data_IF_042344076877
#
_entry.id   IF_042344076877
#
_cell.length_a   1.000
_cell.length_b   1.000
_cell.length_c   1.000
_cell.angle_alpha   90.00
_cell.angle_beta   90.00
_cell.angle_gamma   90.00
#
_symmetry.space_group_name_H-M   'P 1'
#
loop_
_entity.id
_entity.type
_entity.pdbx_description
1 polymer ?
#
# COMPACT_ATOMS: atom_id res chain seq x y z
N UNK A 1 48.11 -17.93 15.54
CA UNK A 1 47.83 -16.81 14.61
C UNK A 1 46.10 -16.86 14.57
N UNK A 2 45.31 -16.22 15.03
CA UNK A 2 43.59 -16.41 15.34
C UNK A 2 43.72 -15.48 14.21
N UNK A 3 42.78 -16.38 13.16
CA UNK A 3 42.62 -15.36 11.96
C UNK A 3 40.78 -14.78 12.37
N UNK A 4 41.04 -13.58 12.69
CA UNK A 4 39.70 -12.51 12.92
C UNK A 4 38.91 -13.06 11.41
N UNK A 5 37.82 -13.86 11.52
CA UNK A 5 36.66 -14.04 10.96
C UNK A 5 35.95 -12.17 10.83
N UNK A 6 36.17 -11.80 9.51
CA UNK A 6 35.46 -10.35 9.68
C UNK A 6 33.84 -10.97 9.32
N UNK A 7 33.13 -10.76 10.18
CA UNK A 7 31.58 -10.96 9.85
C UNK A 7 31.22 -9.87 8.74
N UNK A 8 31.08 -10.35 7.81
CA UNK A 8 30.25 -9.63 6.62
C UNK A 8 28.81 -8.95 7.37
N UNK A 9 28.63 -7.74 7.05
CA UNK A 9 27.24 -7.36 7.62
C UNK A 9 26.47 -8.16 6.93
N UNK A 10 25.28 -9.12 7.77
CA UNK A 10 23.79 -10.11 7.01
C UNK A 10 23.28 -8.67 6.01
N UNK A 11 23.56 -9.19 5.01
CA UNK A 11 22.56 -8.38 3.91
C UNK A 11 21.15 -8.06 4.92
N UNK A 12 20.99 -6.87 5.13
CA UNK A 12 19.76 -6.28 5.99
C UNK A 12 18.06 -6.92 5.20
N UNK A 13 18.20 -7.93 5.72
CA UNK A 13 16.70 -7.97 5.48
C UNK A 13 15.39 -7.13 5.38
N UNK A 14 15.13 -6.51 4.80
CA UNK A 14 13.83 -5.76 5.07
C UNK A 14 12.55 -6.71 4.12
N UNK A 15 11.55 -6.51 5.67
CA UNK A 15 10.18 -7.12 5.60
C UNK A 15 8.95 -5.84 5.09
N UNK A 16 9.22 -4.46 5.19
CA UNK A 16 8.52 -3.63 4.95
C UNK A 16 8.62 -3.20 3.56
N UNK A 17 7.01 -3.26 3.51
CA UNK A 17 6.62 -3.40 1.97
C UNK A 17 4.96 -2.07 1.45
N UNK A 18 5.22 -1.61 0.60
CA UNK A 18 4.03 -0.80 -0.10
C UNK A 18 2.92 -1.80 -0.83
N UNK A 19 2.08 -1.80 -0.71
CA UNK A 19 1.19 -2.43 -1.26
C UNK A 19 -0.15 -1.53 -1.51
N UNK A 20 -1.15 -1.85 -2.62
CA UNK A 20 -2.25 -0.94 -3.37
C UNK A 20 -3.18 -2.23 -3.68
N UNK A 21 -4.29 -2.17 -3.36
CA UNK A 21 -5.91 -2.64 -3.15
C UNK A 21 -6.85 -2.11 -4.37
N UNK A 22 -6.77 -2.94 -5.29
CA UNK A 22 -7.92 -2.41 -5.97
C UNK A 22 -9.86 -2.26 -5.08
N UNK A 23 -10.28 -1.51 -5.33
CA UNK A 23 -11.66 -1.06 -4.65
C UNK A 23 -12.62 -0.84 -5.58
N UNK A 24 -13.97 -1.43 -4.66
CA UNK A 24 -15.34 -1.82 -5.89
C UNK A 24 -15.41 -0.27 -5.68
N UNK A 25 -15.85 0.01 -7.31
CA UNK A 25 -16.44 1.29 -7.59
C UNK A 25 -17.42 2.66 -6.42
N UNK A 26 -18.21 1.55 -6.13
CA UNK A 26 -18.89 1.99 -5.09
C UNK A 26 -18.46 2.86 -4.06
N UNK A 27 -17.43 2.76 -3.97
CA UNK A 27 -16.65 3.46 -2.16
C UNK A 27 -16.51 5.21 -3.12
N UNK A 28 -17.00 5.60 -4.72
CA UNK A 28 -17.02 6.43 -4.93
C UNK A 28 -18.48 7.40 -4.38
N UNK A 29 -19.28 6.76 -3.96
CA UNK A 29 -20.93 6.90 -3.51
C UNK A 29 -20.57 7.59 -2.02
N UNK A 30 -19.43 7.67 -1.37
CA UNK A 30 -19.00 8.27 -0.47
C UNK A 30 -18.78 10.31 -0.64
N UNK A 31 -19.28 10.98 -0.30
CA UNK A 31 -18.45 12.49 -0.79
C UNK A 31 -17.62 12.72 -0.30
N UNK A 32 -16.97 12.05 0.68
CA UNK A 32 -15.78 12.51 1.74
C UNK A 32 -14.18 12.38 0.34
N UNK A 33 -14.36 10.74 0.12
CA UNK A 33 -13.95 9.77 -0.80
C UNK A 33 -13.61 10.60 -2.19
N UNK A 34 -14.62 11.30 -2.73
CA UNK A 34 -14.68 12.12 -3.66
C UNK A 34 -13.50 13.52 -3.78
N UNK A 35 -14.60 14.08 -3.01
CA UNK A 35 -13.83 15.53 -2.05
C UNK A 35 -12.14 15.39 -1.85
N UNK A 36 -11.58 14.20 -1.27
CA UNK A 36 -10.27 14.01 -1.19
C UNK A 36 -9.71 13.66 -2.28
N UNK A 37 -10.39 13.35 -3.65
CA UNK A 37 -9.72 12.71 -4.60
C UNK A 37 -10.49 14.29 -6.00
N UNK A 38 -10.08 15.20 -5.76
CA UNK A 38 -10.61 16.32 -6.83
C UNK A 38 -10.46 16.38 -8.17
N UNK A 39 -9.20 14.90 -8.56
CA UNK A 39 -8.63 15.20 -9.68
C UNK A 39 -8.76 13.98 -10.35
N UNK A 40 -9.31 12.61 -9.87
CA UNK A 40 -9.87 12.02 -9.99
C UNK A 40 -10.75 11.81 -11.71
N UNK A 41 -10.11 10.44 -12.69
CA UNK A 41 -10.95 10.55 -13.65
C UNK A 41 -11.69 9.24 -13.64
N UNK A 42 -13.42 9.50 -13.73
CA UNK A 42 -14.11 8.23 -13.54
C UNK A 42 -13.61 7.27 -14.15
N UNK A 43 -12.98 7.42 -15.53
CA UNK A 43 -11.91 5.72 -15.81
C UNK A 43 -10.97 5.16 -15.41
N UNK A 44 -10.73 5.71 -13.99
CA UNK A 44 -9.45 5.18 -13.52
C UNK A 44 -9.82 4.29 -12.18
N UNK A 45 -9.59 3.35 -12.30
CA UNK A 45 -9.74 2.32 -10.57
C UNK A 45 -9.66 3.14 -9.49
N UNK A 46 -10.58 2.87 -8.60
CA UNK A 46 -10.72 3.11 -7.29
C UNK A 46 -9.35 2.30 -6.33
N UNK A 47 -8.43 3.16 -5.64
CA UNK A 47 -7.41 2.04 -4.93
C UNK A 47 -7.25 2.41 -3.43
N UNK A 48 -6.57 1.96 -2.78
CA UNK A 48 -5.97 1.83 -1.21
C UNK A 48 -4.66 1.69 -1.03
N UNK A 49 -4.13 2.60 -0.99
CA UNK A 49 -2.52 2.33 -0.26
C UNK A 49 -2.41 2.25 0.93
N UNK A 50 -1.43 1.31 1.09
CA UNK A 50 -0.74 1.12 2.69
C UNK A 50 0.25 0.68 2.73
N UNK A 51 0.81 0.17 3.83
CA UNK A 51 2.15 -0.36 4.10
C UNK A 51 1.93 -1.14 5.42
N UNK A 52 2.67 -2.62 5.10
CA UNK A 52 3.48 -3.18 6.09
C UNK A 52 4.71 -4.07 6.28
N UNK A 53 4.98 -4.55 7.86
CA UNK A 53 5.77 -5.52 7.51
C UNK A 53 5.51 -6.54 8.17
N UNK A 54 4.07 -7.20 7.34
CA UNK A 54 3.63 -8.75 7.32
C UNK A 54 4.13 -8.79 5.85
N UNK A 55 3.61 -10.52 5.49
CA UNK A 55 3.44 -10.87 3.95
C UNK A 55 2.07 -10.03 3.64
N UNK A 56 2.28 -9.30 2.87
CA UNK A 56 1.11 -9.03 2.09
C UNK A 56 -0.63 -9.25 1.65
N UNK A 57 -0.12 -10.93 1.48
CA UNK A 57 -1.65 -11.59 1.11
C UNK A 57 -1.90 -11.37 2.88
N UNK A 58 -1.10 -11.92 3.59
CA UNK A 58 -1.47 -11.70 5.61
C UNK A 58 -2.11 -10.48 5.78
N UNK A 59 -1.78 -9.29 5.27
CA UNK A 59 -2.26 -8.21 5.92
C UNK A 59 -3.65 -7.96 4.29
N UNK A 60 -3.28 -8.42 3.52
CA UNK A 60 -4.73 -8.47 2.74
C UNK A 60 -6.31 -9.07 3.63
N UNK A 61 -6.11 -10.09 3.63
CA UNK A 61 -6.38 -11.01 5.11
C UNK A 61 -7.53 -10.36 6.03
N UNK A 62 -6.33 -9.95 6.86
CA UNK A 62 -6.78 -9.28 7.76
C UNK A 62 -7.34 -8.08 7.50
N UNK A 63 -7.15 -7.13 6.65
CA UNK A 63 -8.33 -6.48 6.06
C UNK A 63 -9.63 -6.92 5.92
N UNK A 64 -9.80 -7.62 4.89
CA UNK A 64 -11.16 -8.71 4.88
C UNK A 64 -11.88 -9.14 5.61
N UNK A 65 -11.23 -9.48 7.00
CA UNK A 65 -11.67 -10.11 8.29
C UNK A 65 -11.97 -8.91 9.12
N UNK A 66 -11.73 -7.79 8.71
CA UNK A 66 -11.46 -6.43 9.91
C UNK A 66 -10.88 -6.50 11.20
N UNK A 67 -9.40 -7.23 10.96
CA UNK A 67 -8.41 -7.26 11.68
C UNK A 67 -7.54 -5.81 11.75
N UNK A 68 -7.16 -5.03 12.19
CA UNK A 68 -6.42 -3.80 12.21
C UNK A 68 -6.90 -3.22 10.82
N UNK A 69 -8.06 -3.14 10.39
CA UNK A 69 -8.10 -2.91 8.97
C UNK A 69 -8.88 -1.48 8.85
N UNK A 70 -8.79 -0.93 7.94
CA UNK A 70 -9.22 0.22 6.95
C UNK A 70 -10.36 -0.06 6.91
N UNK A 71 -11.30 0.55 7.25
CA UNK A 71 -13.03 0.32 7.18
C UNK A 71 -13.37 0.03 5.44
N UNK A 72 -12.68 0.95 4.93
CA UNK A 72 -12.75 1.23 3.07
C UNK A 72 -12.10 -0.23 2.70
N UNK A 73 -10.94 -1.00 2.94
CA UNK A 73 -10.82 -2.20 2.36
C UNK A 73 -11.60 -3.34 2.90
N UNK A 74 -12.22 -2.74 4.16
CA UNK A 74 -13.28 -4.03 4.47
C UNK A 74 -14.24 -4.36 3.61
N UNK A 75 -14.96 -3.07 3.53
CA UNK A 75 -15.91 -3.10 2.81
C UNK A 75 -16.08 -3.09 1.28
N UNK A 76 -14.75 -2.45 0.85
CA UNK A 76 -15.09 -2.15 -0.61
C UNK A 76 -14.00 -3.07 -1.09
N UNK A 77 -12.39 -3.54 -0.82
CA UNK A 77 -11.54 -4.26 -1.19
C UNK A 77 -11.65 -5.46 -2.15
N UNK A 78 -11.29 -5.30 -3.45
CA UNK A 78 -11.34 -6.64 -3.90
C UNK A 78 -10.26 -7.32 -4.38
N UNK A 79 -9.35 -6.98 -4.89
CA UNK A 79 -7.78 -7.83 -4.86
C UNK A 79 -6.42 -6.82 -5.02
N UNK A 80 -5.56 -7.71 -4.43
CA UNK A 80 -4.23 -6.58 -5.10
C UNK A 80 -3.80 -6.43 -6.42
N UNK A 81 -3.10 -5.10 -6.47
CA UNK A 81 -2.75 -4.79 -7.54
C UNK A 81 -1.10 -4.76 -7.49
N UNK A 82 -0.15 -6.25 -8.36
CA UNK A 82 1.30 -6.37 -7.42
C UNK A 82 1.74 -5.38 -8.63
N UNK A 83 1.21 -4.46 -9.98
CA UNK A 83 1.82 -4.47 -11.23
C UNK A 83 1.96 -2.79 -10.79
N UNK A 84 1.20 -2.28 -9.49
CA UNK A 84 1.46 -0.85 -9.02
C UNK A 84 2.58 -0.80 -7.71
N UNK A 85 2.79 -1.83 -7.19
CA UNK A 85 3.81 -1.95 -6.22
C UNK A 85 5.46 -2.96 -6.00
N UNK A 86 4.76 -3.60 -6.65
CA UNK A 86 5.60 -4.99 -6.43
C UNK A 86 7.43 -4.54 -6.50
N UNK A 87 7.68 -3.75 -7.68
CA UNK A 87 8.81 -3.36 -8.08
C UNK A 87 9.44 -2.53 -7.04
N UNK A 88 8.55 -1.78 -6.08
CA UNK A 88 9.33 -1.13 -4.95
C UNK A 88 9.94 -1.96 -3.96
N UNK A 89 9.27 -2.86 -3.49
CA UNK A 89 9.96 -3.58 -2.23
C UNK A 89 10.94 -4.82 -2.37
N UNK A 90 11.29 -5.11 -1.17
CA UNK A 90 11.40 -4.75 0.33
C UNK A 90 12.13 -3.52 0.59
N UNK A 91 11.48 -2.77 1.84
CA UNK A 91 12.47 -1.49 2.07
C UNK A 91 11.72 -1.45 3.82
N UNK A 92 13.05 -0.49 4.11
CA UNK A 92 13.27 -0.15 5.73
C UNK A 92 12.00 0.07 6.39
N UNK A 93 11.86 0.24 7.25
CA UNK A 93 10.69 0.80 8.21
C UNK A 93 9.73 2.05 7.73
N UNK A 94 11.37 3.19 7.70
CA UNK A 94 10.79 5.17 7.51
C UNK A 94 10.58 4.69 6.04
N UNK A 95 11.31 4.24 4.88
CA UNK A 95 11.21 4.26 3.37
C UNK A 95 9.78 3.65 2.80
N UNK A 96 9.29 2.80 4.12
CA UNK A 96 7.57 2.56 3.79
C UNK A 96 6.78 3.12 3.80
N UNK A 97 7.02 3.96 5.08
CA UNK A 97 6.03 5.15 5.53
C UNK A 97 6.18 6.60 4.29
N UNK A 98 7.05 6.73 4.20
CA UNK A 98 7.32 7.58 2.77
C UNK A 98 6.79 7.14 1.76
N UNK A 99 7.28 6.12 1.58
CA UNK A 99 6.46 5.34 -0.35
C UNK A 99 5.02 5.11 -0.35
N UNK A 100 4.72 5.11 1.03
CA UNK A 100 2.94 5.24 1.40
C UNK A 100 2.20 6.29 0.78
N UNK A 101 2.98 6.96 1.50
CA UNK A 101 2.56 8.68 0.64
C UNK A 101 2.88 9.24 -0.68
N UNK A 102 4.40 8.73 -0.95
CA UNK A 102 4.69 9.06 -2.60
C UNK A 102 4.05 8.09 -3.49
N UNK A 103 3.36 7.29 -3.32
CA UNK A 103 3.07 6.16 -3.96
C UNK A 103 1.08 6.61 -4.26
N UNK A 104 0.82 7.20 -3.11
CA UNK A 104 -0.68 7.82 -2.82
C UNK A 104 -1.02 9.05 -3.90
N UNK A 105 0.49 9.78 -3.42
CA UNK A 105 0.28 11.04 -4.37
C UNK A 105 0.59 10.97 -5.70
N UNK A 106 1.33 9.81 -5.98
CA UNK A 106 1.42 9.85 -7.86
C UNK A 106 0.04 9.05 -8.30
N UNK A 107 -0.06 8.22 -7.57
CA UNK A 107 -1.37 7.41 -8.09
C UNK A 107 -2.97 8.73 -8.05
N UNK A 108 -2.83 9.64 -7.37
CA UNK A 108 -3.70 10.60 -7.20
C UNK A 108 -3.71 11.93 -8.92
N UNK A 109 -2.24 11.80 -8.95
CA UNK A 109 -2.03 12.65 -9.96
C UNK A 109 -2.11 11.89 -11.36
N UNK A 110 -2.17 10.19 -11.17
CA UNK A 110 -2.56 10.14 -12.65
C UNK A 110 -4.21 9.52 -13.00
N UNK A 111 -4.85 10.35 -11.87
CA UNK A 111 -6.36 10.55 -11.98
C UNK A 111 -6.97 9.33 -11.40
N UNK A 112 -6.18 8.13 -10.54
CA UNK A 112 -7.17 7.32 -9.71
C UNK A 112 -7.57 8.09 -8.52
N UNK A 113 -9.08 7.27 -7.96
CA UNK A 113 -9.32 7.35 -6.62
C UNK A 113 -8.79 6.82 -5.45
N UNK A 114 -7.78 7.52 -4.58
CA UNK A 114 -7.02 7.15 -3.61
C UNK A 114 -7.72 7.46 -2.25
N UNK A 115 -7.63 6.04 -1.59
CA UNK A 115 -7.77 6.16 -0.52
C UNK A 115 -6.08 5.79 0.31
N UNK A 116 -6.51 5.52 2.06
CA UNK A 116 -5.01 5.61 2.62
C UNK A 116 -4.19 6.68 2.50
N UNK A 117 -2.56 6.26 2.01
CA UNK A 117 -1.59 7.12 1.77
C UNK A 117 -1.53 8.26 2.57
N UNK A 118 -1.15 7.90 4.30
CA UNK A 118 -1.13 8.82 5.59
C UNK A 118 -0.12 8.35 6.18
#
# INVERSE_FOLDING_TARGET
>A
MRKNRRRFPSEQTFHHNVYVILLDDAVTKHPSIVRLNPRREPSKPCVYVGMTGLPIDQRFENHKNGYKSAWVVKKYGVRLMPELYEHLNPMPFQAAVQMEIELAEDLRAEGYTVTGGK
#
